data_IF_520393714215
#
_entry.id   IF_520393714215
#
_cell.length_a   1.000
_cell.length_b   1.000
_cell.length_c   1.000
_cell.angle_alpha   90.00
_cell.angle_beta   90.00
_cell.angle_gamma   90.00
#
_symmetry.space_group_name_H-M   'P 1'
#
loop_
_entity.id
_entity.type
_entity.pdbx_description
1 polymer ?
#
# COMPACT_ATOMS: atom_id res chain seq x y z
N UNK A 1 -7.03 28.23 -9.08
CA UNK A 1 -6.30 28.59 -10.05
C UNK A 1 -6.11 26.88 -10.39
N UNK A 2 -6.45 26.22 -11.10
CA UNK A 2 -6.17 24.87 -11.64
C UNK A 2 -4.57 25.00 -11.82
N UNK A 3 -3.58 23.97 -11.46
CA UNK A 3 -2.35 23.51 -11.69
C UNK A 3 -1.98 22.32 -12.26
N UNK A 4 -1.12 22.50 -13.31
CA UNK A 4 -1.08 21.20 -14.12
C UNK A 4 -0.97 19.75 -13.03
N UNK A 5 -0.91 18.66 -13.40
CA UNK A 5 -0.71 17.56 -12.74
C UNK A 5 0.68 17.35 -12.49
N UNK A 6 0.38 16.95 -10.78
CA UNK A 6 1.82 16.86 -10.62
C UNK A 6 2.61 15.92 -10.93
N UNK A 7 1.95 14.68 -11.45
CA UNK A 7 2.53 13.72 -11.99
C UNK A 7 1.84 13.07 -13.20
N UNK A 8 2.45 12.36 -14.03
CA UNK A 8 1.53 11.82 -15.34
C UNK A 8 2.15 10.64 -15.08
N UNK A 9 0.97 9.60 -15.38
CA UNK A 9 1.61 8.10 -15.71
C UNK A 9 2.39 7.89 -16.95
N UNK A 10 3.36 7.15 -16.92
CA UNK A 10 4.38 6.99 -17.65
C UNK A 10 4.21 5.26 -17.75
N UNK A 11 4.81 4.39 -17.25
CA UNK A 11 4.54 3.20 -17.56
C UNK A 11 3.62 2.58 -16.90
N UNK A 12 2.98 3.04 -15.59
CA UNK A 12 1.64 2.66 -15.65
C UNK A 12 0.24 3.63 -16.54
N UNK A 13 -0.74 3.06 -16.38
CA UNK A 13 -1.60 3.88 -17.13
C UNK A 13 -2.54 4.49 -16.75
N UNK A 14 -2.48 4.68 -15.31
CA UNK A 14 -2.98 5.38 -14.11
C UNK A 14 -2.29 5.26 -12.45
N UNK A 15 -2.41 6.93 -11.87
CA UNK A 15 -1.76 7.16 -10.50
C UNK A 15 -2.98 6.87 -9.80
N UNK A 16 -2.92 6.19 -9.28
CA UNK A 16 -4.40 6.05 -8.07
C UNK A 16 -3.46 6.12 -6.62
N UNK A 17 -4.69 5.74 -5.35
CA UNK A 17 -4.45 6.51 -4.36
C UNK A 17 -2.79 6.05 -3.56
N UNK A 18 -2.46 7.11 -2.35
CA UNK A 18 -0.92 6.56 -1.86
C UNK A 18 -0.81 7.74 -0.77
N UNK A 19 0.06 8.04 -0.06
CA UNK A 19 0.34 8.99 0.65
C UNK A 19 1.86 9.92 0.40
N UNK A 20 1.95 10.61 0.74
CA UNK A 20 2.80 11.35 1.16
C UNK A 20 3.98 12.33 2.79
N UNK A 21 4.63 12.41 2.94
CA UNK A 21 5.14 13.01 3.94
C UNK A 21 6.38 13.92 3.27
N UNK A 22 6.81 14.66 4.33
CA UNK A 22 8.03 15.35 4.24
C UNK A 22 9.07 15.04 4.97
N UNK A 23 10.33 15.02 4.43
CA UNK A 23 11.66 14.69 4.89
C UNK A 23 12.52 16.12 4.32
N UNK A 24 13.32 16.61 5.57
CA UNK A 24 13.75 17.54 5.69
C UNK A 24 13.38 18.85 4.18
N UNK A 25 14.00 19.01 3.35
CA UNK A 25 13.50 19.66 2.22
C UNK A 25 13.01 19.10 1.27
N UNK A 26 12.63 17.91 1.17
CA UNK A 26 11.79 17.14 -0.16
C UNK A 26 10.82 16.47 0.37
N UNK A 27 9.64 16.38 -0.46
CA UNK A 27 8.25 15.63 -0.16
C UNK A 27 8.85 14.07 -0.72
N UNK A 28 8.59 12.81 -0.34
CA UNK A 28 8.53 11.45 -0.73
C UNK A 28 6.85 11.40 -0.98
N UNK A 29 6.69 10.98 -2.23
CA UNK A 29 5.45 10.25 -2.02
C UNK A 29 5.37 8.90 -2.85
N UNK A 30 4.65 7.61 -2.08
CA UNK A 30 4.18 6.43 -2.29
C UNK A 30 2.71 6.86 -2.77
N UNK A 31 2.83 5.66 -4.41
CA UNK A 31 1.31 5.72 -4.67
C UNK A 31 1.02 4.63 -5.66
N UNK A 32 0.12 3.93 -5.79
CA UNK A 32 -0.26 2.87 -6.64
C UNK A 32 -0.46 3.18 -8.04
N UNK A 33 0.75 2.25 -8.64
CA UNK A 33 0.37 2.60 -10.24
C UNK A 33 -0.62 1.59 -10.64
N UNK A 34 -1.74 1.73 -11.03
CA UNK A 34 -2.52 0.96 -11.78
C UNK A 34 -2.47 0.43 -13.37
N UNK A 35 -2.56 -0.73 -14.23
CA UNK A 35 -2.32 -1.06 -15.19
C UNK A 35 -1.10 -0.69 -15.64
N UNK A 36 -0.49 -1.26 -16.97
CA UNK A 36 0.66 -1.26 -17.43
C UNK A 36 1.35 -2.09 -16.20
N UNK A 37 2.99 -1.42 -16.25
CA UNK A 37 3.25 -2.06 -14.58
C UNK A 37 3.06 -1.35 -13.51
N UNK A 38 1.75 -1.81 -12.85
CA UNK A 38 0.90 -1.70 -12.08
C UNK A 38 1.96 -2.56 -10.61
N UNK A 39 2.12 -1.47 -9.84
CA UNK A 39 2.43 -1.93 -8.13
C UNK A 39 2.81 -0.48 -7.50
N UNK A 40 3.51 -0.65 -6.99
CA UNK A 40 3.98 0.28 -5.40
C UNK A 40 5.20 1.63 -6.43
N UNK A 41 4.68 2.58 -6.94
CA UNK A 41 5.28 3.71 -7.11
C UNK A 41 5.90 4.75 -6.60
N UNK A 42 6.83 4.95 -6.18
CA UNK A 42 7.61 6.14 -5.42
C UNK A 42 8.33 7.37 -6.35
N UNK A 43 7.63 8.18 -5.86
CA UNK A 43 8.10 9.83 -6.14
C UNK A 43 8.57 10.70 -5.20
N UNK A 44 9.63 11.29 -6.09
CA UNK A 44 9.96 13.09 -5.07
C UNK A 44 10.25 14.11 -6.14
N UNK A 45 10.05 15.10 -5.17
CA UNK A 45 9.83 16.52 -5.37
C UNK A 45 10.28 17.18 -4.53
N UNK A 46 11.82 18.32 -4.95
CA UNK A 46 12.14 19.11 -3.90
C UNK A 46 12.04 20.59 -4.56
N UNK A 47 10.66 20.69 -5.65
CA UNK A 47 10.30 22.05 -5.20
C UNK A 47 9.66 22.04 -4.25
N UNK A 48 9.62 23.43 -3.91
CA UNK A 48 8.59 24.27 -2.71
C UNK A 48 7.54 24.25 -2.90
N UNK A 49 6.99 24.31 -4.55
CA UNK A 49 6.10 24.23 -5.01
C UNK A 49 5.12 23.09 -5.44
N UNK A 50 6.08 21.93 -4.72
CA UNK A 50 5.45 20.73 -5.47
C UNK A 50 4.62 20.52 -7.45
N UNK A 51 5.77 21.23 -7.88
CA UNK A 51 5.03 21.17 -9.45
C UNK A 51 5.90 20.66 -10.05
N UNK A 52 6.74 20.06 -9.66
CA UNK A 52 7.64 19.00 -10.16
C UNK A 52 8.00 17.72 -9.67
N UNK A 53 7.92 17.05 -10.08
CA UNK A 53 8.25 15.16 -9.58
C UNK A 53 9.01 14.48 -10.52
N UNK A 54 10.28 13.71 -9.62
CA UNK A 54 10.51 12.47 -10.42
C UNK A 54 10.11 11.02 -9.91
N UNK A 55 9.82 10.37 -10.35
CA UNK A 55 9.53 8.93 -10.26
C UNK A 55 10.96 8.25 -10.29
N UNK A 56 11.46 7.78 -8.81
CA UNK A 56 12.68 7.08 -8.61
C UNK A 56 13.37 6.87 -9.16
N UNK A 57 12.66 5.37 -9.94
CA UNK A 57 13.02 4.73 -10.65
C UNK A 57 12.56 4.20 -12.21
N UNK A 58 11.44 4.96 -12.40
CA UNK A 58 10.95 5.48 -13.80
C UNK A 58 9.92 4.49 -13.97
N UNK A 59 9.40 3.25 -12.88
CA UNK A 59 8.88 2.42 -12.93
C UNK A 59 8.74 1.72 -11.52
N UNK A 60 7.48 0.74 -11.41
CA UNK A 60 7.38 0.35 -10.01
C UNK A 60 8.71 -0.14 -9.33
N UNK A 61 8.52 0.28 -8.15
CA UNK A 61 9.33 -0.06 -6.88
C UNK A 61 9.17 -1.50 -6.70
N UNK A 62 8.24 -2.11 -6.24
CA UNK A 62 7.63 -3.00 -6.04
C UNK A 62 6.46 -3.28 -7.51
N UNK A 63 6.47 -4.08 -8.37
CA UNK A 63 5.37 -4.60 -9.14
C UNK A 63 4.43 -5.83 -8.79
N UNK A 64 3.47 -5.29 -9.02
CA UNK A 64 2.63 -6.57 -9.07
C UNK A 64 2.33 -7.24 -10.24
N UNK A 65 2.49 -8.63 -9.14
CA UNK A 65 2.29 -9.92 -9.76
C UNK A 65 1.17 -10.89 -9.64
N UNK A 66 0.95 -12.01 -10.35
CA UNK A 66 0.16 -12.88 -9.87
C UNK A 66 0.54 -13.69 -8.64
N UNK A 67 2.02 -14.30 -9.14
CA UNK A 67 2.51 -15.06 -7.70
C UNK A 67 3.81 -14.70 -7.62
N UNK A 68 4.59 -14.05 -6.67
CA UNK A 68 5.86 -14.07 -6.37
C UNK A 68 6.33 -15.55 -6.69
N UNK A 69 7.84 -15.63 -6.51
CA UNK A 69 8.67 -16.55 -6.93
C UNK A 69 8.56 -17.54 -5.31
N UNK A 70 8.04 -17.27 -4.49
CA UNK A 70 7.36 -18.15 -3.43
C UNK A 70 6.11 -18.38 -3.21
N UNK A 71 5.65 -18.15 -4.29
CA UNK A 71 4.12 -18.69 -4.61
C UNK A 71 2.93 -17.87 -3.92
N UNK A 72 3.68 -16.50 -3.39
CA UNK A 72 2.35 -15.41 -2.57
C UNK A 72 1.82 -14.61 -3.50
N UNK A 73 0.54 -14.72 -3.90
CA UNK A 73 -0.12 -13.00 -4.25
C UNK A 73 0.73 -12.26 -4.02
N UNK A 74 0.88 -11.16 -5.06
CA UNK A 74 1.39 -10.28 -4.92
C UNK A 74 0.77 -9.01 -5.88
N UNK A 75 -0.40 -8.95 -5.29
CA UNK A 75 -1.15 -7.79 -5.81
C UNK A 75 -1.74 -6.41 -4.31
N UNK A 76 -0.77 -5.31 -4.26
CA UNK A 76 -0.64 -4.19 -3.38
C UNK A 76 -1.56 -3.02 -3.74
N UNK A 77 -2.06 -2.67 -2.92
CA UNK A 77 -2.78 -1.02 -3.40
C UNK A 77 -2.24 0.14 -2.41
N UNK A 78 -2.60 1.10 -2.88
CA UNK A 78 -2.91 2.30 -2.26
C UNK A 78 -1.84 2.41 -1.12
N UNK A 79 -0.67 2.57 -1.49
CA UNK A 79 0.28 2.90 -0.20
C UNK A 79 0.23 3.99 1.01
N UNK A 80 0.80 3.65 2.43
CA UNK A 80 1.06 4.47 3.20
C UNK A 80 2.26 4.25 3.61
N UNK A 81 3.45 5.55 3.32
CA UNK A 81 4.63 5.51 3.65
C UNK A 81 4.80 6.53 4.45
N UNK A 82 5.85 6.30 5.25
CA UNK A 82 6.53 6.63 6.00
C UNK A 82 8.33 6.32 6.32
N UNK A 83 8.84 7.37 7.61
CA UNK A 83 10.58 6.51 7.78
C UNK A 83 10.44 6.55 9.31
N UNK A 84 11.06 5.72 9.73
CA UNK A 84 11.24 5.53 10.90
C UNK A 84 12.97 5.16 10.73
N UNK A 85 13.72 5.94 11.78
CA UNK A 85 15.45 5.47 11.96
C UNK A 85 15.48 6.06 10.49
N UNK A 86 16.79 4.89 9.98
CA UNK A 86 17.44 4.97 8.80
C UNK A 86 16.69 4.46 7.39
N UNK A 87 15.24 3.93 7.37
CA UNK A 87 14.46 2.92 7.00
C UNK A 87 13.34 3.62 6.60
N UNK A 88 13.26 3.47 5.09
CA UNK A 88 11.82 3.77 4.56
C UNK A 88 10.70 2.39 4.73
N UNK A 89 9.02 2.90 5.18
CA UNK A 89 8.68 1.56 5.44
C UNK A 89 7.37 1.96 4.68
N UNK A 90 6.52 0.83 3.82
CA UNK A 90 5.17 1.50 3.27
C UNK A 90 4.50 0.52 3.71
N UNK A 91 3.55 0.30 3.95
CA UNK A 91 2.28 -0.37 4.14
C UNK A 91 1.44 0.08 3.12
N UNK A 92 0.84 -1.61 2.35
CA UNK A 92 -0.05 -1.18 1.27
C UNK A 92 -0.97 -2.10 1.49
N UNK A 93 -2.42 -1.66 1.38
CA UNK A 93 -3.36 -2.59 1.25
C UNK A 93 -3.33 -3.51 0.03
N UNK A 94 -4.34 -4.70 0.74
CA UNK A 94 -3.61 -5.95 -0.59
C UNK A 94 -4.63 -7.13 -0.24
N UNK A 95 -3.95 -8.33 -0.65
CA UNK A 95 -4.99 -9.32 -0.46
C UNK A 95 -3.85 -10.63 -0.21
N UNK A 96 -4.17 -11.65 0.52
CA UNK A 96 -3.61 -12.98 0.62
C UNK A 96 -4.34 -14.06 0.22
N UNK A 97 -3.63 -15.25 -0.14
CA UNK A 97 -4.67 -16.80 -0.17
C UNK A 97 -5.05 -16.76 0.93
N UNK A 98 -6.18 -18.03 1.25
CA UNK A 98 -6.38 -18.46 2.13
C UNK A 98 -7.97 -17.92 2.97
N UNK A 99 -8.49 -18.37 4.11
CA UNK A 99 -9.25 -17.69 4.73
C UNK A 99 -8.83 -17.20 6.24
N UNK A 100 -9.15 -16.64 6.66
CA UNK A 100 -8.68 -15.99 8.07
C UNK A 100 -9.38 -16.88 9.02
N UNK A 101 -9.20 -17.52 10.17
CA UNK A 101 -9.99 -18.39 10.72
C UNK A 101 -10.58 -17.29 12.19
N UNK A 102 -10.07 -16.51 12.37
CA UNK A 102 -10.02 -14.90 13.40
C UNK A 102 -11.28 -14.11 13.01
N UNK A 103 -10.87 -14.47 11.76
CA UNK A 103 -12.32 -13.07 11.27
C UNK A 103 -13.73 -13.56 10.91
N UNK A 104 -14.73 -13.30 11.15
CA UNK A 104 -15.88 -13.97 10.81
C UNK A 104 -15.89 -13.83 9.11
N UNK A 105 -16.40 -15.08 8.79
CA UNK A 105 -16.53 -15.48 7.53
C UNK A 105 -18.12 -14.23 6.82
N UNK A 106 -17.58 -13.68 5.70
CA UNK A 106 -17.93 -12.71 5.04
C UNK A 106 -18.19 -13.38 3.63
N UNK A 107 -18.62 -14.35 3.35
CA UNK A 107 -18.46 -15.26 2.44
C UNK A 107 -19.43 -14.87 0.60
N UNK A 108 -19.57 -13.53 0.93
CA UNK A 108 -20.57 -12.95 -0.27
C UNK A 108 -20.49 -12.36 -1.37
N UNK A 109 -19.03 -11.78 -0.94
CA UNK A 109 -18.03 -10.94 -1.75
C UNK A 109 -17.12 -10.67 -2.20
N UNK A 110 -17.10 -10.90 -3.25
CA UNK A 110 -15.12 -11.22 -3.90
C UNK A 110 -14.94 -10.27 -4.61
N UNK A 111 -14.76 -8.97 -3.66
CA UNK A 111 -14.52 -7.56 -3.70
C UNK A 111 -12.76 -7.84 -4.02
N UNK A 112 -11.76 -7.45 -5.33
CA UNK A 112 -10.34 -7.46 -5.30
C UNK A 112 -9.63 -8.97 -5.58
N UNK A 113 -10.43 -10.23 -4.89
CA UNK A 113 -10.41 -11.68 -5.31
C UNK A 113 -10.51 -12.07 -6.59
N UNK A 114 -9.93 -11.92 -7.43
CA UNK A 114 -10.47 -12.16 -8.93
C UNK A 114 -10.35 -14.16 -9.06
N UNK A 115 -11.13 -14.37 -8.97
CA UNK A 115 -11.05 -15.94 -9.32
C UNK A 115 -10.84 -17.17 -8.61
N UNK A 116 -11.60 -17.67 -7.81
CA UNK A 116 -12.07 -19.49 -7.43
C UNK A 116 -11.03 -19.35 -6.04
N UNK A 117 -9.81 -18.67 -5.79
CA UNK A 117 -9.12 -19.36 -4.53
C UNK A 117 -9.83 -18.36 -3.15
N UNK A 118 -10.18 -19.08 -2.08
CA UNK A 118 -10.63 -18.38 -0.88
C UNK A 118 -9.15 -17.23 -0.93
N UNK A 119 -9.41 -15.93 -0.89
CA UNK A 119 -8.52 -15.07 -0.31
C UNK A 119 -9.38 -14.17 0.70
N UNK A 120 -8.21 -13.61 1.29
CA UNK A 120 -8.67 -12.71 2.99
C UNK A 120 -7.46 -11.32 2.55
N UNK A 121 -8.64 -9.99 3.09
CA UNK A 121 -7.66 -9.14 2.94
C UNK A 121 -6.15 -8.74 4.09
N UNK A 122 -5.06 -8.66 3.75
CA UNK A 122 -4.21 -8.16 4.32
C UNK A 122 -3.71 -6.91 4.05
N UNK A 123 -2.81 -6.35 4.98
CA UNK A 123 -1.78 -5.17 5.09
C UNK A 123 -0.55 -5.54 4.82
N UNK A 124 0.10 -5.34 3.70
CA UNK A 124 1.89 -5.93 3.21
C UNK A 124 2.25 -5.06 3.70
N UNK A 125 3.14 -5.67 4.63
CA UNK A 125 4.51 -3.88 4.61
C UNK A 125 5.99 -4.57 4.20
N UNK A 126 6.22 -3.29 3.72
CA UNK A 126 7.44 -3.23 3.07
C UNK A 126 8.40 -2.08 3.67
N UNK A 127 10.26 -2.45 3.44
CA UNK A 127 11.11 -1.19 4.21
C UNK A 127 12.66 -1.19 2.66
N UNK A 128 12.56 -0.02 2.97
CA UNK A 128 13.82 0.33 1.97
C UNK A 128 14.67 1.08 2.60
N UNK A 129 15.98 1.34 2.34
CA UNK A 129 16.84 1.88 2.80
C UNK A 129 17.11 3.22 2.13
N UNK A 130 16.51 3.05 0.77
CA UNK A 130 17.08 4.24 -0.25
C UNK A 130 16.07 4.51 -0.99
N UNK A 131 14.82 4.17 -1.03
CA UNK A 131 13.08 3.94 -1.86
C UNK A 131 13.56 3.50 -3.01
N UNK A 132 14.54 2.99 -3.62
CA UNK A 132 14.48 2.13 -4.82
C UNK A 132 14.60 0.57 -4.47
N UNK A 133 15.04 -0.10 -3.57
CA UNK A 133 15.62 -1.05 -3.62
C UNK A 133 14.37 -1.70 -1.83
N UNK A 134 13.16 -2.22 -2.36
CA UNK A 134 12.45 -2.84 -1.14
C UNK A 134 12.85 -4.16 -1.17
N UNK A 135 12.53 -4.15 0.71
CA UNK A 135 12.37 -5.67 1.13
C UNK A 135 10.73 -6.13 1.73
N UNK A 136 10.21 -7.09 1.23
CA UNK A 136 9.07 -7.82 1.90
C UNK A 136 9.51 -8.06 3.01
N UNK A 137 8.58 -7.58 4.13
CA UNK A 137 8.54 -7.59 5.12
C UNK A 137 7.38 -9.09 6.07
N UNK A 138 6.63 -8.85 5.28
CA UNK A 138 5.37 -9.74 6.10
C UNK A 138 4.02 -9.15 5.78
N UNK A 139 2.74 -9.97 6.44
CA UNK A 139 1.68 -9.69 6.59
C UNK A 139 2.11 -8.40 8.20
N UNK A 140 1.42 -7.19 8.28
CA UNK A 140 1.16 -6.56 9.12
C UNK A 140 0.92 -6.77 10.23
N UNK A 141 -0.35 -7.20 10.22
CA UNK A 141 -1.05 -7.04 11.58
C UNK A 141 -0.58 -8.90 12.10
N UNK A 142 -0.35 -9.03 13.47
CA UNK A 142 -0.38 -10.06 13.90
C UNK A 142 -1.81 -10.87 14.53
N UNK A 143 -2.19 -11.75 14.38
CA UNK A 143 -3.70 -12.03 14.72
C UNK A 143 -4.68 -11.54 14.33
N UNK A 144 -4.52 -11.26 12.78
CA UNK A 144 -5.69 -10.11 12.45
C UNK A 144 -7.10 -10.56 12.30
N UNK A 145 -7.93 -9.82 13.53
CA UNK A 145 -9.41 -9.98 13.24
C UNK A 145 -10.10 -9.46 12.32
N UNK A 146 -9.42 -8.69 11.33
CA UNK A 146 -10.30 -7.81 10.18
C UNK A 146 -9.92 -8.20 8.98
N UNK A 147 -8.65 -9.14 8.92
CA UNK A 147 -8.66 -9.83 7.63
C UNK A 147 -9.62 -11.11 6.71
N UNK A 148 -10.25 -9.92 6.17
CA UNK A 148 -11.93 -10.73 6.21
C UNK A 148 -11.91 -11.26 5.31
N UNK A 149 -12.56 -12.47 4.90
CA UNK A 149 -12.27 -13.52 3.78
C UNK A 149 -13.05 -12.91 2.59
N UNK A 150 -12.51 -13.05 1.51
CA UNK A 150 -13.55 -12.47 0.10
C UNK A 150 -13.51 -11.03 -0.08
N UNK A 151 -12.55 -10.20 0.44
CA UNK A 151 -12.27 -8.64 0.85
C UNK A 151 -10.66 -8.42 0.48
N UNK A 152 -10.48 -7.34 -0.23
CA UNK A 152 -9.18 -6.89 -0.54
C UNK A 152 -9.00 -5.53 0.65
N UNK A 153 -7.76 -4.66 1.00
CA UNK A 153 -7.68 -4.24 1.65
C UNK A 153 -7.23 -2.63 1.11
N UNK A 154 -7.94 -1.94 1.22
CA UNK A 154 -7.58 -0.44 0.89
C UNK A 154 -6.97 0.80 1.76
N UNK A 155 -6.52 1.88 1.11
CA UNK A 155 -6.09 2.86 1.68
C UNK A 155 -5.37 2.60 3.35
N UNK A 156 -4.32 1.95 3.29
CA UNK A 156 -3.94 1.87 4.80
C UNK A 156 -3.52 3.06 5.32
N UNK A 157 -3.32 3.34 6.84
CA UNK A 157 -2.89 4.63 7.17
C UNK A 157 -2.48 3.75 8.66
N UNK A 158 -1.22 4.46 8.55
CA UNK A 158 0.01 3.84 10.19
C UNK A 158 0.35 5.41 10.86
N UNK A 159 0.09 5.69 11.50
CA UNK A 159 0.96 7.04 12.12
C UNK A 159 0.86 7.18 13.69
N UNK A 160 1.83 7.67 14.73
CA UNK A 160 1.57 7.71 15.93
C UNK A 160 0.05 8.47 16.63
N UNK A 161 0.21 8.25 17.74
CA UNK A 161 -0.98 8.10 18.15
C UNK A 161 -0.94 8.38 20.24
N UNK A 162 -0.44 9.70 20.79
CA UNK A 162 0.29 9.77 21.97
C UNK A 162 1.62 8.93 21.99
N UNK A 163 0.71 7.68 22.60
CA UNK A 163 2.19 7.04 22.82
C UNK A 163 1.81 5.31 22.59
N UNK A 164 1.18 5.51 21.62
CA UNK A 164 0.50 4.35 20.85
C UNK A 164 0.82 4.52 19.13
N UNK A 165 0.53 3.99 18.50
CA UNK A 165 0.39 4.00 16.97
C UNK A 165 -1.90 3.67 16.73
N UNK A 166 -1.79 4.00 15.74
CA UNK A 166 -2.80 3.98 14.91
C UNK A 166 -3.17 3.60 13.36
N UNK A 167 -3.41 2.24 13.06
CA UNK A 167 -3.62 1.81 12.06
C UNK A 167 -5.26 1.77 11.89
N UNK A 168 -5.33 3.11 10.56
CA UNK A 168 -6.89 3.09 10.15
C UNK A 168 -6.66 2.09 8.09
N UNK A 169 -7.73 1.16 8.40
CA UNK A 169 -7.78 0.43 6.94
C UNK A 169 -9.54 0.58 6.47
N UNK A 170 -9.46 0.05 5.04
CA UNK A 170 -10.69 0.35 4.24
C UNK A 170 -10.75 -1.03 4.00
N UNK A 171 -12.21 -1.63 4.32
CA UNK A 171 -12.87 -2.90 3.56
C UNK A 171 -13.68 -2.31 2.49
N UNK A 172 -14.04 -2.53 1.75
CA UNK A 172 -15.15 -2.88 0.74
C UNK A 172 -16.07 -3.12 1.01
N UNK A 173 -16.26 -4.06 1.87
CA UNK A 173 -17.40 -4.21 2.50
C UNK A 173 -17.93 -4.19 4.09
N UNK A 174 -16.86 -3.37 5.08
CA UNK A 174 -17.09 -3.35 5.83
C UNK A 174 -17.10 -1.83 6.52
N UNK A 175 -16.31 -0.92 5.20
CA UNK A 175 -15.85 0.50 5.43
C UNK A 175 -14.57 0.93 6.09
N UNK A 176 -14.81 1.61 6.99
CA UNK A 176 -13.30 2.21 7.26
C UNK A 176 -13.43 1.53 8.83
N UNK A 177 -12.72 0.99 9.34
CA UNK A 177 -12.10 0.23 10.78
C UNK A 177 -10.38 0.86 10.74
N UNK A 178 -10.60 0.62 12.58
CA UNK A 178 -9.22 1.16 12.61
C UNK A 178 -8.90 0.27 14.01
N UNK A 179 -7.40 0.04 14.03
CA UNK A 179 -6.21 -0.93 15.05
C UNK A 179 -5.79 0.51 16.02
N UNK A 180 -5.68 0.33 17.39
CA UNK A 180 -4.52 0.68 18.27
C UNK A 180 -3.92 -0.06 18.66
N UNK A 181 -2.53 0.48 18.48
CA UNK A 181 -1.29 -0.85 18.96
C UNK A 181 0.00 -0.34 19.38
N UNK A 182 0.80 -0.82 19.64
CA UNK A 182 2.12 -0.90 20.29
C UNK A 182 2.76 -0.63 18.95
#
# INVERSE_FOLDING_TARGET
>A
HDLPYALYPDTEENCFSGTCFVEEDRVIAAYYGHQGQAGLMVAVSDDPLLLNWEVVTGKAVVPNVDYDELGRPHQIYDPCIWKDGDFYYVLCGGWADGINPLAEPHAHNKVGCQDATPCRMVDHLYRSPDLENWVYMGEFMENDIFGFSGDDGSCPYFWPIGDRHILLTFSHVHSAMFVIGD
#
